data_IF_520209538126
#
_entry.id   IF_520209538126
#
_cell.length_a   1.000
_cell.length_b   1.000
_cell.length_c   1.000
_cell.angle_alpha   90.00
_cell.angle_beta   90.00
_cell.angle_gamma   90.00
#
_symmetry.space_group_name_H-M   'P 1'
#
loop_
_entity.id
_entity.type
_entity.pdbx_description
1 polymer ?
#
# COMPACT_ATOMS: atom_id res chain seq x y z
N UNK A 1 27.37 78.51 -20.42
CA UNK A 1 27.15 79.64 -21.94
C UNK A 1 25.53 78.95 -22.26
N UNK A 2 24.53 79.60 -22.04
CA UNK A 2 23.49 79.35 -22.79
C UNK A 2 22.81 80.52 -23.35
N UNK A 3 23.14 80.13 -24.82
CA UNK A 3 22.97 81.88 -25.75
C UNK A 3 21.59 81.49 -25.82
N UNK A 4 21.13 83.18 -26.03
CA UNK A 4 19.53 83.31 -26.03
C UNK A 4 19.10 82.32 -26.85
N UNK A 5 18.25 81.35 -26.51
CA UNK A 5 17.23 80.94 -26.80
C UNK A 5 16.29 81.70 -27.65
N UNK A 6 16.01 81.88 -28.99
CA UNK A 6 14.93 82.20 -29.09
C UNK A 6 13.66 81.62 -29.36
N UNK A 7 12.51 82.24 -28.80
CA UNK A 7 11.04 81.52 -27.79
C UNK A 7 10.46 80.56 -28.63
N UNK A 8 10.81 80.33 -30.07
CA UNK A 8 10.62 79.24 -31.20
C UNK A 8 11.36 78.42 -30.89
N UNK A 9 12.83 78.19 -30.82
CA UNK A 9 13.14 76.84 -30.58
C UNK A 9 13.33 76.60 -29.27
N UNK A 10 12.67 77.24 -28.18
CA UNK A 10 12.19 76.26 -26.84
C UNK A 10 11.13 75.63 -27.48
N UNK A 11 9.83 75.90 -28.27
CA UNK A 11 8.56 75.53 -28.39
C UNK A 11 9.24 73.94 -29.05
N UNK A 12 9.91 74.20 -29.86
CA UNK A 12 10.64 72.73 -30.85
C UNK A 12 11.22 71.58 -29.56
N UNK A 13 11.88 72.59 -28.95
CA UNK A 13 12.80 71.76 -27.68
C UNK A 13 11.79 70.76 -26.80
N UNK A 14 10.58 71.79 -26.50
CA UNK A 14 9.41 71.24 -25.68
C UNK A 14 9.25 70.01 -26.20
N UNK A 15 8.23 70.22 -27.48
CA UNK A 15 7.69 69.07 -28.58
C UNK A 15 8.55 67.84 -28.45
N UNK A 16 10.19 68.31 -28.81
CA UNK A 16 11.32 66.65 -29.01
C UNK A 16 11.16 65.92 -27.50
N UNK A 17 11.08 66.73 -26.72
CA UNK A 17 11.25 66.05 -25.35
C UNK A 17 10.01 65.46 -24.91
N UNK A 18 8.42 65.83 -24.99
CA UNK A 18 7.03 65.00 -25.07
C UNK A 18 7.02 64.09 -25.95
N UNK A 19 7.72 64.16 -26.96
CA UNK A 19 7.40 62.67 -28.13
C UNK A 19 8.75 61.65 -27.73
N UNK A 20 9.75 61.96 -27.28
CA UNK A 20 10.58 61.30 -26.57
C UNK A 20 9.91 60.24 -25.36
N UNK A 21 9.59 61.47 -24.48
CA UNK A 21 9.31 60.65 -23.26
C UNK A 21 7.98 59.76 -23.45
N UNK A 22 7.15 60.36 -24.13
CA UNK A 22 5.44 59.47 -24.85
C UNK A 22 6.20 58.30 -25.17
N UNK A 23 6.90 58.57 -26.23
CA UNK A 23 7.30 57.04 -27.20
C UNK A 23 8.05 55.85 -26.14
N UNK A 24 8.77 56.85 -25.61
CA UNK A 24 9.54 55.65 -24.10
C UNK A 24 8.68 55.19 -23.49
N UNK A 25 7.54 56.08 -22.91
CA UNK A 25 6.46 55.35 -21.84
C UNK A 25 5.79 54.10 -22.97
N UNK A 26 5.40 54.80 -23.73
CA UNK A 26 4.71 54.17 -24.58
C UNK A 26 5.02 52.49 -25.11
N UNK A 27 6.10 52.63 -25.01
CA UNK A 27 6.98 51.22 -25.78
C UNK A 27 7.00 50.60 -24.01
N UNK A 28 7.79 51.35 -23.20
CA UNK A 28 7.54 50.20 -22.20
C UNK A 28 6.33 49.57 -21.19
N UNK A 29 5.00 50.45 -21.56
CA UNK A 29 3.80 49.94 -21.29
C UNK A 29 3.09 48.75 -22.17
N UNK A 30 3.95 48.58 -23.47
CA UNK A 30 2.93 47.96 -24.52
C UNK A 30 3.95 46.51 -24.12
N UNK A 31 5.38 46.62 -23.87
CA UNK A 31 6.12 45.60 -23.52
C UNK A 31 6.28 44.88 -21.99
N UNK A 32 5.78 45.84 -21.33
CA UNK A 32 5.56 45.35 -19.74
C UNK A 32 4.30 45.08 -19.10
N UNK A 33 3.56 44.31 -20.26
CA UNK A 33 2.24 43.55 -20.02
C UNK A 33 2.55 42.50 -18.85
N UNK A 34 1.26 42.97 -17.97
CA UNK A 34 1.11 41.70 -17.10
C UNK A 34 2.23 40.92 -16.46
N UNK A 35 3.12 40.40 -16.23
CA UNK A 35 3.46 39.14 -16.00
C UNK A 35 2.63 38.10 -16.29
N UNK A 36 2.35 37.27 -16.83
CA UNK A 36 1.44 36.15 -16.74
C UNK A 36 2.59 35.60 -16.62
N UNK A 37 2.73 34.95 -15.63
CA UNK A 37 3.64 33.72 -14.97
C UNK A 37 4.08 32.95 -16.01
N UNK A 38 5.60 33.36 -16.76
CA UNK A 38 6.27 32.80 -17.99
C UNK A 38 6.48 31.75 -17.74
N UNK A 39 5.87 30.58 -17.14
CA UNK A 39 7.06 29.37 -17.39
C UNK A 39 8.25 29.93 -18.28
N UNK A 40 9.21 29.14 -18.30
CA UNK A 40 10.40 29.37 -18.65
C UNK A 40 10.01 28.09 -20.35
N UNK A 41 11.04 28.01 -20.99
CA UNK A 41 10.59 27.48 -22.56
C UNK A 41 10.22 25.81 -21.99
N UNK A 42 11.13 25.29 -20.43
CA UNK A 42 11.66 24.19 -19.92
C UNK A 42 10.68 23.55 -18.50
N UNK A 43 9.75 24.88 -17.94
CA UNK A 43 9.00 24.52 -16.93
C UNK A 43 7.45 24.03 -17.31
N UNK A 44 7.32 22.92 -16.97
CA UNK A 44 5.97 22.43 -16.90
C UNK A 44 5.67 22.13 -15.98
N UNK A 45 3.88 23.13 -15.46
CA UNK A 45 2.71 23.00 -14.23
C UNK A 45 2.35 21.64 -14.13
N UNK A 46 2.61 20.82 -13.09
CA UNK A 46 2.34 19.48 -13.08
C UNK A 46 1.03 20.26 -11.50
N UNK A 47 -0.29 19.66 -11.61
CA UNK A 47 -1.44 19.70 -11.01
C UNK A 47 -0.95 18.90 -9.28
N UNK A 48 -0.76 19.29 -8.56
CA UNK A 48 -0.80 18.10 -7.69
C UNK A 48 -2.32 17.98 -7.19
N UNK A 49 -2.42 15.67 -6.95
CA UNK A 49 -3.35 15.83 -7.02
C UNK A 49 -2.97 14.92 -5.97
N UNK A 50 -3.91 15.13 -4.95
CA UNK A 50 -4.34 14.41 -3.73
C UNK A 50 -4.79 13.02 -4.32
N UNK A 51 -4.35 12.35 -3.11
CA UNK A 51 -5.30 10.59 -3.35
C UNK A 51 -4.76 9.96 -2.01
N UNK A 52 -5.26 8.64 -2.20
CA UNK A 52 -4.93 7.85 -0.74
C UNK A 52 -3.59 7.07 -0.73
N UNK A 53 -2.48 7.20 -0.83
CA UNK A 53 -1.22 6.61 -0.35
C UNK A 53 -1.82 5.05 0.68
N UNK A 54 -1.95 3.88 0.13
CA UNK A 54 -1.53 2.64 0.78
C UNK A 54 -0.68 1.64 0.48
N UNK A 55 -0.08 1.67 1.99
CA UNK A 55 1.24 1.20 1.97
C UNK A 55 1.02 -0.37 1.95
N UNK A 56 0.92 -1.22 1.18
CA UNK A 56 0.79 -2.67 1.61
C UNK A 56 1.62 -3.57 1.80
N UNK A 57 2.02 -3.82 2.90
CA UNK A 57 3.01 -4.70 3.72
C UNK A 57 2.59 -6.28 3.32
N UNK A 58 3.07 -7.20 2.18
CA UNK A 58 2.79 -8.29 2.19
C UNK A 58 3.44 -9.18 3.08
N UNK A 59 2.42 -10.04 3.83
CA UNK A 59 2.80 -10.99 4.60
C UNK A 59 3.01 -12.32 3.92
N UNK A 60 4.29 -13.29 3.60
CA UNK A 60 4.02 -14.74 3.46
C UNK A 60 3.98 -15.70 4.64
N UNK A 61 3.90 -16.41 4.72
CA UNK A 61 3.73 -17.21 5.90
C UNK A 61 2.95 -18.55 5.55
N UNK A 62 3.44 -19.86 6.68
CA UNK A 62 3.27 -20.82 5.92
C UNK A 62 2.20 -21.66 7.01
N UNK A 63 1.18 -21.85 7.23
CA UNK A 63 0.24 -22.50 8.38
C UNK A 63 1.17 -23.96 8.58
N UNK A 64 2.04 -23.89 9.94
CA UNK A 64 2.19 -25.10 9.82
C UNK A 64 1.19 -26.04 11.26
N UNK A 65 0.92 -26.93 11.55
CA UNK A 65 0.11 -27.60 12.38
C UNK A 65 0.94 -28.28 13.52
N UNK A 66 0.91 -27.65 14.77
CA UNK A 66 1.69 -27.66 15.76
C UNK A 66 1.75 -28.78 16.44
N UNK A 67 0.78 -29.60 15.96
CA UNK A 67 0.74 -30.62 16.79
C UNK A 67 0.21 -31.82 15.63
N UNK A 68 0.78 -32.67 15.45
CA UNK A 68 0.39 -34.04 14.69
C UNK A 68 0.60 -35.72 15.37
N UNK A 69 -0.08 -35.92 15.79
CA UNK A 69 0.24 -37.31 16.51
C UNK A 69 -0.68 -38.84 15.40
N UNK A 70 0.12 -39.63 15.13
CA UNK A 70 -0.52 -40.97 14.04
C UNK A 70 -0.59 -41.80 15.55
N UNK A 71 -2.27 -42.17 15.24
CA UNK A 71 -2.60 -43.02 16.33
C UNK A 71 -2.93 -44.53 15.97
N UNK A 72 -2.07 -45.40 16.83
CA UNK A 72 -1.50 -46.56 16.54
C UNK A 72 -2.37 -47.25 17.56
N UNK A 73 -3.22 -48.69 17.12
CA UNK A 73 -3.89 -49.56 17.77
C UNK A 73 -2.69 -50.51 18.78
N UNK A 74 -2.83 -50.35 19.75
CA UNK A 74 -1.74 -50.89 20.99
C UNK A 74 -1.89 -51.98 21.16
N UNK A 75 -3.16 -52.80 20.97
CA UNK A 75 -3.55 -54.69 21.00
C UNK A 75 -3.76 -55.08 19.44
N UNK A 76 -3.18 -56.36 19.11
CA UNK A 76 -3.78 -56.94 17.99
C UNK A 76 -5.15 -57.56 18.87
N UNK A 77 -5.93 -56.63 17.26
CA UNK A 77 -7.60 -57.17 17.48
C UNK A 77 -8.25 -56.46 16.33
N UNK A 78 -8.93 -57.19 16.26
CA UNK A 78 -10.58 -56.42 15.06
C UNK A 78 -10.98 -55.70 15.15
N UNK A 79 -11.06 -54.36 14.36
CA UNK A 79 -12.09 -53.42 14.75
C UNK A 79 -13.35 -53.64 14.52
N UNK A 80 -14.31 -53.23 15.76
CA UNK A 80 -15.87 -53.52 15.68
C UNK A 80 -16.11 -52.55 15.05
N UNK A 81 -16.40 -51.47 15.34
CA UNK A 81 -16.69 -50.18 14.70
C UNK A 81 -15.89 -48.86 14.91
N UNK A 82 -16.11 -47.85 14.20
CA UNK A 82 -15.35 -46.63 14.57
C UNK A 82 -16.15 -45.56 14.37
N UNK A 83 -16.38 -45.06 15.54
CA UNK A 83 -17.10 -44.31 15.83
C UNK A 83 -17.31 -42.28 15.65
N UNK A 84 -16.16 -42.54 14.40
CA UNK A 84 -15.86 -41.17 14.00
C UNK A 84 -15.69 -40.93 12.81
N UNK A 85 -15.75 -40.05 12.10
CA UNK A 85 -15.87 -39.91 10.55
C UNK A 85 -14.77 -38.67 9.94
N UNK A 86 -14.41 -39.18 9.01
CA UNK A 86 -13.03 -38.01 8.43
C UNK A 86 -13.43 -36.36 8.34
N UNK A 87 -12.59 -36.02 8.99
CA UNK A 87 -12.79 -34.42 9.28
C UNK A 87 -13.32 -34.24 10.60
N UNK A 88 -13.63 -34.57 11.63
CA UNK A 88 -14.34 -34.73 12.18
C UNK A 88 -13.62 -33.60 13.39
N UNK A 89 -14.00 -33.17 14.48
CA UNK A 89 -13.53 -32.36 15.84
C UNK A 89 -13.51 -33.25 16.98
N UNK A 90 -12.28 -33.69 17.58
CA UNK A 90 -12.39 -35.22 18.61
C UNK A 90 -12.06 -34.18 19.77
N UNK A 91 -12.09 -34.05 20.99
CA UNK A 91 -11.52 -34.11 22.22
C UNK A 91 -10.56 -35.60 22.78
N UNK A 92 -9.41 -34.74 23.87
CA UNK A 92 -8.34 -35.70 23.68
C UNK A 92 -9.38 -36.94 25.07
N UNK A 93 -9.67 -38.23 25.23
CA UNK A 93 -9.98 -38.63 26.16
C UNK A 93 -11.57 -39.59 25.00
N UNK A 94 -11.57 -38.97 23.81
CA UNK A 94 -13.03 -39.27 23.14
C UNK A 94 -13.05 -41.00 22.43
N UNK A 95 -13.44 -42.00 22.79
CA UNK A 95 -13.16 -43.08 21.98
C UNK A 95 -13.16 -43.02 20.56
N UNK A 96 -12.58 -43.23 19.74
CA UNK A 96 -12.54 -43.07 18.27
C UNK A 96 -12.60 -44.75 17.64
N UNK A 97 -12.70 -45.70 18.49
CA UNK A 97 -12.65 -46.90 17.53
C UNK A 97 -12.98 -47.80 18.91
N UNK A 98 -14.08 -49.04 19.14
CA UNK A 98 -14.82 -49.50 19.59
C UNK A 98 -13.35 -50.93 19.37
N UNK A 99 -13.16 -51.95 19.89
CA UNK A 99 -12.20 -53.54 19.27
C UNK A 99 -13.49 -54.41 19.84
N UNK A 100 -13.14 -55.51 19.47
CA UNK A 100 -14.61 -56.55 19.04
C UNK A 100 -14.22 -57.19 20.66
N UNK A 101 -15.19 -57.43 21.37
CA UNK A 101 -15.42 -57.72 22.89
C UNK A 101 -14.52 -59.51 23.15
N UNK A 102 -14.79 -60.18 21.65
CA UNK A 102 -13.88 -61.34 22.07
C UNK A 102 -12.79 -61.10 22.31
N UNK A 103 -11.97 -60.46 21.61
CA UNK A 103 -10.20 -60.36 21.41
C UNK A 103 -9.97 -59.92 22.77
N UNK A 104 -11.06 -59.07 23.53
CA UNK A 104 -10.52 -58.16 25.00
C UNK A 104 -10.39 -59.42 25.69
N UNK A 105 -10.88 -60.69 26.04
CA UNK A 105 -11.48 -61.76 27.04
C UNK A 105 -9.77 -62.33 26.85
N UNK A 106 -9.02 -62.58 25.18
CA UNK A 106 -8.01 -63.28 25.53
C UNK A 106 -7.08 -63.08 26.12
N UNK A 107 -6.48 -62.05 25.89
CA UNK A 107 -5.48 -60.96 27.05
C UNK A 107 -5.27 -60.96 28.22
N UNK A 108 -6.64 -60.86 29.16
CA UNK A 108 -6.62 -61.25 30.62
C UNK A 108 -6.47 -62.61 30.96
N UNK A 109 -6.91 -63.87 30.26
CA UNK A 109 -6.52 -64.94 30.52
C UNK A 109 -5.13 -65.57 30.84
N UNK A 110 -4.09 -64.99 30.08
CA UNK A 110 -2.78 -65.45 30.21
C UNK A 110 -2.01 -64.42 31.11
N UNK A 111 -2.48 -63.58 31.92
CA UNK A 111 -1.78 -62.85 32.83
C UNK A 111 -2.13 -63.61 34.60
N UNK A 112 -3.00 -64.92 34.45
CA UNK A 112 -3.38 -65.64 35.50
C UNK A 112 -3.35 -66.92 35.73
N UNK A 113 -2.24 -67.45 34.68
CA UNK A 113 -1.11 -68.60 35.29
C UNK A 113 0.08 -68.58 36.38
N UNK A 114 -1.18 -69.25 37.75
CA UNK A 114 -0.26 -69.39 39.08
C UNK A 114 1.04 -70.31 38.73
N UNK A 115 1.90 -69.64 39.38
CA UNK A 115 3.07 -71.06 39.25
C UNK A 115 3.32 -71.57 41.12
#
# INVERSE_FOLDING_TARGET
MFSSLKGWQIGVLVGIVLVVAGGTYGAIAFIGGPDNANLGADEQLIPVQLGNLINEVSVNGSILFPNRETLVFGSPGSVAEILVEEGMRVRAGEPLATFDSETIRISTRQSLRPV
#
